data_IF_506999091282
#
_entry.id   IF_506999091282
#
_cell.length_a   1.000
_cell.length_b   1.000
_cell.length_c   1.000
_cell.angle_alpha   90.00
_cell.angle_beta   90.00
_cell.angle_gamma   90.00
#
_symmetry.space_group_name_H-M   'P 1'
#
loop_
_entity.id
_entity.type
_entity.pdbx_description
1 polymer ?
#
# COMPACT_ATOMS: atom_id res chain seq x y z
N UNK A 1 -46.75 29.89 -37.71
CA UNK A 1 -46.61 29.16 -36.15
C UNK A 1 -45.85 28.32 -35.97
N UNK A 2 -44.64 28.65 -35.55
CA UNK A 2 -43.24 27.65 -35.35
C UNK A 2 -43.70 26.63 -34.00
N UNK A 3 -43.28 25.25 -34.36
CA UNK A 3 -43.23 23.98 -33.83
C UNK A 3 -43.11 24.08 -31.98
N UNK A 4 -43.75 23.73 -31.19
CA UNK A 4 -43.18 23.39 -29.90
C UNK A 4 -41.95 22.82 -29.66
N UNK A 5 -41.15 23.11 -28.34
CA UNK A 5 -40.01 22.33 -28.12
C UNK A 5 -40.29 21.05 -27.52
N UNK A 6 -39.53 19.78 -27.85
CA UNK A 6 -39.93 18.91 -27.16
C UNK A 6 -39.52 18.97 -25.88
N UNK A 7 -40.40 17.94 -24.87
CA UNK A 7 -39.66 17.81 -23.64
C UNK A 7 -39.07 16.99 -23.45
N UNK A 8 -37.83 17.15 -22.80
CA UNK A 8 -36.70 16.49 -22.56
C UNK A 8 -37.02 15.51 -21.27
N UNK A 9 -36.61 14.39 -21.18
CA UNK A 9 -36.80 13.70 -20.24
C UNK A 9 -36.83 13.54 -18.54
N UNK A 10 -37.66 13.72 -17.89
CA UNK A 10 -37.21 14.14 -16.44
C UNK A 10 -36.50 12.29 -16.25
N UNK A 11 -35.27 12.60 -15.50
CA UNK A 11 -34.33 11.78 -14.85
C UNK A 11 -35.48 11.18 -13.91
N UNK A 12 -36.30 10.92 -13.61
CA UNK A 12 -36.93 9.69 -12.38
C UNK A 12 -35.54 9.40 -10.90
N UNK A 13 -35.55 10.26 -10.14
CA UNK A 13 -34.37 10.17 -8.92
C UNK A 13 -34.49 8.37 -8.71
N UNK A 14 -33.94 7.94 -8.73
CA UNK A 14 -33.56 6.49 -8.15
C UNK A 14 -33.93 6.81 -6.48
N UNK A 15 -34.71 5.80 -6.14
CA UNK A 15 -35.06 6.35 -4.50
C UNK A 15 -34.34 5.01 -3.64
N UNK A 16 -32.83 4.98 -4.00
CA UNK A 16 -31.99 3.99 -3.35
C UNK A 16 -31.00 4.59 -2.58
N UNK A 17 -30.95 5.64 -1.46
CA UNK A 17 -30.04 6.68 -1.29
C UNK A 17 -28.38 6.23 -0.88
N UNK A 18 -27.95 5.95 -1.73
CA UNK A 18 -26.38 5.12 -1.92
C UNK A 18 -25.76 6.06 -2.78
N UNK A 19 -25.85 7.13 -3.36
CA UNK A 19 -24.86 7.86 -3.90
C UNK A 19 -23.60 8.95 -2.70
N UNK A 20 -22.17 8.48 -2.93
CA UNK A 20 -21.61 8.59 -1.89
C UNK A 20 -21.47 10.20 -1.08
N UNK A 21 -22.17 10.18 0.04
CA UNK A 21 -21.90 11.69 0.01
C UNK A 21 -20.00 12.52 -0.14
N UNK A 22 -20.06 13.43 -0.87
CA UNK A 22 -18.55 13.67 -0.94
C UNK A 22 -18.83 14.71 0.24
N UNK A 23 -17.86 14.25 1.15
CA UNK A 23 -17.41 14.67 2.02
C UNK A 23 -15.76 15.37 2.59
N UNK A 24 -16.27 16.99 2.25
CA UNK A 24 -15.49 17.65 2.51
C UNK A 24 -14.82 17.84 3.66
N UNK A 25 -13.77 17.20 4.01
CA UNK A 25 -12.86 17.42 5.39
C UNK A 25 -12.05 18.48 4.95
N UNK A 26 -11.82 19.22 5.98
CA UNK A 26 -10.80 20.76 6.14
C UNK A 26 -9.72 19.82 6.61
N UNK A 27 -8.44 20.41 6.12
CA UNK A 27 -6.84 19.55 6.79
C UNK A 27 -7.05 19.16 8.26
N UNK A 28 -7.22 20.20 9.46
CA UNK A 28 -7.87 18.98 10.66
C UNK A 28 -8.47 18.19 11.07
N UNK A 29 -9.71 18.41 10.40
CA UNK A 29 -10.89 17.29 10.50
C UNK A 29 -9.81 15.77 10.23
N UNK A 30 -9.33 15.76 8.90
CA UNK A 30 -8.46 14.77 8.37
C UNK A 30 -7.72 13.96 9.54
N UNK A 31 -6.85 15.26 10.13
CA UNK A 31 -5.39 15.07 11.02
C UNK A 31 -6.02 14.49 11.88
N UNK A 32 -7.00 15.14 12.58
CA UNK A 32 -7.86 13.95 14.15
C UNK A 32 -8.70 12.84 13.13
N UNK A 33 -9.32 12.68 12.23
CA UNK A 33 -9.57 11.26 11.15
C UNK A 33 -8.62 10.33 11.96
N UNK A 34 -7.73 10.49 11.15
CA UNK A 34 -6.79 9.96 11.15
C UNK A 34 -6.17 9.17 12.28
N UNK A 35 -5.85 9.98 13.63
CA UNK A 35 -5.60 9.30 14.63
C UNK A 35 -6.87 8.85 15.07
N UNK A 36 -7.92 8.83 15.26
CA UNK A 36 -9.40 8.37 15.59
C UNK A 36 -9.31 7.17 14.99
N UNK A 37 -9.05 6.99 13.59
CA UNK A 37 -8.33 5.61 13.19
C UNK A 37 -8.01 4.53 13.58
N UNK A 38 -6.97 5.31 14.04
CA UNK A 38 -5.07 4.75 15.01
C UNK A 38 -5.57 3.92 16.25
N UNK A 39 -6.44 4.68 16.63
CA UNK A 39 -7.17 4.04 18.42
C UNK A 39 -6.72 5.58 19.64
N UNK A 40 -6.18 6.43 18.56
CA UNK A 40 -5.66 7.27 19.65
C UNK A 40 -6.45 8.10 20.58
N UNK A 41 -5.95 8.29 22.05
CA UNK A 41 -7.22 8.82 22.65
C UNK A 41 -7.26 10.27 22.49
N UNK A 42 -7.99 11.41 22.54
CA UNK A 42 -8.00 12.55 22.45
C UNK A 42 -7.58 13.26 23.44
N UNK A 43 -6.82 12.95 24.61
CA UNK A 43 -5.42 13.74 24.81
C UNK A 43 -3.76 13.42 24.17
N UNK A 44 -3.95 12.23 23.27
CA UNK A 44 -3.07 12.22 22.70
C UNK A 44 -3.03 12.86 21.35
N UNK A 45 -3.74 13.02 20.73
CA UNK A 45 -4.50 13.56 19.56
C UNK A 45 -4.41 15.35 19.79
N UNK A 46 -4.69 15.74 20.82
CA UNK A 46 -4.48 17.04 21.43
C UNK A 46 -2.90 17.05 21.74
N UNK A 47 -2.29 16.87 22.30
CA UNK A 47 -0.62 16.45 22.05
C UNK A 47 0.14 16.95 20.95
N UNK A 48 -0.48 15.91 19.72
CA UNK A 48 0.29 15.71 18.87
C UNK A 48 -0.24 16.93 18.05
N UNK A 49 -1.25 17.50 17.70
CA UNK A 49 -1.48 18.21 16.62
C UNK A 49 -1.89 19.93 17.42
N UNK A 50 -1.55 19.62 18.78
CA UNK A 50 -0.69 20.91 19.60
C UNK A 50 -2.17 21.61 19.79
N UNK A 51 -3.35 20.98 19.64
CA UNK A 51 -4.44 21.82 20.52
C UNK A 51 -4.87 21.19 21.71
N UNK A 52 -6.20 21.90 22.36
CA UNK A 52 -6.66 21.75 23.03
C UNK A 52 -7.51 19.80 23.21
N UNK A 53 -7.31 19.33 24.61
CA UNK A 53 -8.74 17.98 24.31
C UNK A 53 -9.91 18.52 24.34
N UNK A 54 -10.54 19.85 24.21
CA UNK A 54 -11.78 20.35 24.09
C UNK A 54 -12.34 20.19 23.05
N UNK A 55 -10.82 21.02 22.02
CA UNK A 55 -10.72 21.56 20.30
C UNK A 55 -10.97 19.73 19.85
N UNK A 56 -9.82 18.88 20.17
CA UNK A 56 -10.40 17.60 19.69
C UNK A 56 -12.00 17.13 19.88
N UNK A 57 -12.13 17.26 20.79
CA UNK A 57 -13.68 16.59 21.51
C UNK A 57 -14.94 17.55 20.04
N UNK A 58 -14.35 18.73 19.65
CA UNK A 58 -15.26 19.08 18.44
C UNK A 58 -15.64 18.79 17.29
N UNK A 59 -13.46 18.68 16.95
CA UNK A 59 -13.56 18.28 15.82
C UNK A 59 -14.32 16.61 15.70
N UNK A 60 -14.10 15.55 16.69
CA UNK A 60 -14.65 14.26 16.53
C UNK A 60 -16.05 14.73 16.73
N UNK A 61 -16.96 15.32 16.97
CA UNK A 61 -18.48 15.84 17.40
C UNK A 61 -19.00 16.20 15.56
N UNK A 62 -18.07 17.15 14.88
CA UNK A 62 -18.23 17.44 13.79
C UNK A 62 -18.40 16.24 12.54
N UNK A 63 -17.33 15.26 12.78
CA UNK A 63 -16.60 14.27 12.34
C UNK A 63 -18.12 13.32 12.52
N UNK A 64 -18.42 12.96 13.23
CA UNK A 64 -19.30 11.89 13.64
C UNK A 64 -20.63 12.14 12.79
N UNK A 65 -21.13 13.60 13.44
CA UNK A 65 -21.90 14.36 12.03
C UNK A 65 -21.94 14.34 10.71
N UNK A 66 -20.74 14.85 10.26
CA UNK A 66 -20.15 14.74 8.73
C UNK A 66 -20.75 13.29 8.13
N UNK A 67 -19.57 12.29 9.16
CA UNK A 67 -19.94 10.63 8.63
C UNK A 67 -21.12 10.06 8.44
N UNK A 68 -22.16 11.14 9.51
CA UNK A 68 -23.40 10.16 10.17
C UNK A 68 -23.32 8.83 10.59
N UNK A 69 -22.49 8.67 11.44
CA UNK A 69 -22.10 7.90 12.95
C UNK A 69 -22.40 7.96 14.03
N UNK A 70 -23.11 7.08 14.60
CA UNK A 70 -23.63 7.70 16.11
C UNK A 70 -22.04 7.52 17.51
N UNK A 71 -21.14 7.29 16.70
CA UNK A 71 -20.42 7.00 17.92
C UNK A 71 -18.52 6.58 17.22
N UNK A 72 -17.29 6.55 17.79
CA UNK A 72 -16.14 7.01 17.92
C UNK A 72 -15.72 5.80 17.13
N UNK A 73 -16.06 4.40 17.46
CA UNK A 73 -16.18 3.44 16.97
C UNK A 73 -16.58 3.33 15.39
N UNK A 74 -17.71 3.65 15.23
CA UNK A 74 -18.31 3.24 13.93
C UNK A 74 -17.52 4.44 12.91
N UNK A 75 -17.31 5.84 13.68
CA UNK A 75 -16.09 6.81 12.80
C UNK A 75 -14.90 6.39 12.19
N UNK A 76 -14.34 5.59 13.32
CA UNK A 76 -13.02 4.86 12.93
C UNK A 76 -13.41 4.15 11.84
N UNK A 77 -14.37 3.30 11.89
CA UNK A 77 -14.67 2.05 10.87
C UNK A 77 -15.18 2.98 9.25
N UNK A 78 -15.90 3.85 9.09
CA UNK A 78 -16.11 4.71 8.20
C UNK A 78 -15.09 5.55 7.93
N UNK A 79 -14.36 5.82 8.81
CA UNK A 79 -12.85 6.49 8.20
C UNK A 79 -11.85 5.62 7.77
N UNK A 80 -11.85 4.35 8.11
CA UNK A 80 -11.02 3.57 7.31
C UNK A 80 -11.22 3.09 5.82
N UNK A 81 -12.51 3.36 5.34
CA UNK A 81 -13.13 3.56 3.90
C UNK A 81 -12.64 4.15 3.36
N UNK A 82 -11.92 5.45 3.98
CA UNK A 82 -11.48 6.98 3.00
C UNK A 82 -10.32 6.90 3.31
N UNK A 83 -9.79 6.21 3.37
CA UNK A 83 -7.99 5.90 3.60
C UNK A 83 -7.68 6.37 2.11
N UNK A 84 -7.69 7.25 1.26
CA UNK A 84 -7.19 7.97 -0.24
C UNK A 84 -7.22 9.63 0.52
N UNK A 85 -5.84 10.19 0.91
CA UNK A 85 -5.59 11.23 1.09
C UNK A 85 -6.26 11.96 -0.41
N UNK A 86 -7.32 13.04 -0.02
CA UNK A 86 -7.82 13.64 -1.48
C UNK A 86 -9.21 13.44 -1.81
N UNK A 87 -9.47 13.35 -3.07
CA UNK A 87 -10.25 13.61 -3.40
C UNK A 87 -10.50 11.80 -4.40
N UNK A 88 -11.88 11.96 -3.88
CA UNK A 88 -12.48 9.97 -4.27
C UNK A 88 -11.92 9.71 -5.66
N UNK A 89 -10.36 8.99 -6.18
CA UNK A 89 -10.02 8.26 -7.06
C UNK A 89 -11.22 7.63 -7.83
N UNK A 90 -11.44 7.90 -9.04
CA UNK A 90 -12.03 6.65 -9.74
C UNK A 90 -11.70 5.21 -10.07
N UNK A 91 -12.09 4.17 -9.60
CA UNK A 91 -11.74 3.01 -8.98
C UNK A 91 -11.25 1.94 -10.58
N UNK A 92 -12.12 2.73 -11.43
CA UNK A 92 -11.62 2.56 -12.48
C UNK A 92 -9.80 2.60 -12.87
N UNK A 93 -9.22 3.57 -11.98
CA UNK A 93 -8.02 3.73 -12.15
C UNK A 93 -7.06 3.02 -11.49
N UNK A 94 -7.21 2.30 -11.24
CA UNK A 94 -6.44 1.67 -9.70
C UNK A 94 -6.31 0.29 -10.48
N UNK A 95 -6.98 0.00 -11.68
CA UNK A 95 -5.76 -1.44 -12.32
C UNK A 95 -4.91 -0.43 -14.07
N UNK A 96 -5.12 0.56 -13.57
CA UNK A 96 -4.76 1.02 -14.32
C UNK A 96 -3.03 1.93 -13.86
N UNK A 97 -3.26 2.40 -12.93
CA UNK A 97 -1.99 3.01 -11.64
C UNK A 97 -1.27 1.13 -11.31
N UNK A 98 -2.00 0.42 -11.02
CA UNK A 98 -1.18 -0.87 -10.37
C UNK A 98 0.03 -1.64 -11.66
N UNK A 99 -0.83 -1.54 -13.08
CA UNK A 99 -0.44 -2.00 -14.34
C UNK A 99 1.09 -0.88 -14.62
N UNK A 100 0.96 0.46 -14.32
CA UNK A 100 1.60 1.24 -14.58
C UNK A 100 2.84 1.79 -14.14
N UNK A 101 2.80 1.26 -12.67
CA UNK A 101 3.67 1.57 -11.71
C UNK A 101 5.02 0.55 -11.72
N UNK A 102 6.10 1.60 -11.77
CA UNK A 102 7.48 1.10 -11.82
C UNK A 102 7.98 0.02 -10.84
N UNK A 103 7.49 0.43 -9.82
CA UNK A 103 7.31 -0.51 -8.82
C UNK A 103 7.05 -1.96 -8.77
N UNK A 104 7.63 -2.97 -8.52
CA UNK A 104 7.09 -4.38 -8.67
C UNK A 104 6.14 -4.38 -7.74
N UNK A 105 5.14 -5.04 -7.64
CA UNK A 105 3.93 -5.40 -6.85
C UNK A 105 3.12 -6.38 -7.42
N UNK A 106 3.03 -7.21 -6.30
CA UNK A 106 2.89 -8.50 -5.91
C UNK A 106 1.93 -9.09 -4.98
N UNK A 107 0.31 -9.82 -5.27
CA UNK A 107 -0.39 -9.48 -3.78
C UNK A 107 -0.32 -11.40 -3.73
N UNK A 108 -0.52 -11.98 -2.70
CA UNK A 108 -0.65 -13.56 -2.29
C UNK A 108 -2.01 -13.84 -1.65
N UNK A 109 -2.16 -15.06 -1.74
CA UNK A 109 -3.12 -15.55 -0.72
C UNK A 109 -2.91 -16.93 -0.28
N UNK A 110 -3.59 -16.72 1.44
CA UNK A 110 -3.15 -17.99 2.47
C UNK A 110 -1.64 -18.43 2.94
N UNK A 111 -1.49 -19.34 3.90
CA UNK A 111 -0.49 -19.66 4.05
C UNK A 111 0.72 -20.15 3.15
N UNK A 112 0.59 -20.75 2.03
CA UNK A 112 1.08 -20.95 1.23
C UNK A 112 1.77 -19.90 0.06
N UNK A 113 1.20 -18.25 0.15
CA UNK A 113 1.51 -17.40 -0.98
C UNK A 113 1.10 -17.71 -2.17
N UNK A 114 0.36 -17.86 -1.87
CA UNK A 114 -0.50 -18.27 -4.06
C UNK A 114 -0.96 -16.71 -4.24
N UNK A 115 0.07 -16.61 -5.52
CA UNK A 115 0.27 -15.23 -5.96
C UNK A 115 -1.32 -14.56 -6.44
N UNK A 116 -1.78 -14.03 -6.44
CA UNK A 116 -3.51 -13.81 -7.14
C UNK A 116 -3.50 -12.91 -8.03
N UNK A 117 -2.24 -11.79 -8.00
CA UNK A 117 -2.15 -10.49 -8.95
C UNK A 117 -0.63 -9.99 -8.84
N UNK A 118 -0.07 -9.93 -9.92
CA UNK A 118 1.32 -9.18 -10.05
C UNK A 118 0.70 -7.96 -11.04
N UNK A 119 1.74 -7.28 -11.41
CA UNK A 119 1.81 -6.20 -12.30
C UNK A 119 2.77 -6.30 -13.24
N UNK A 120 2.68 -5.53 -14.22
CA UNK A 120 3.81 -5.96 -15.45
C UNK A 120 5.23 -5.89 -14.84
N UNK A 121 5.90 -4.66 -13.98
CA UNK A 121 7.08 -4.67 -13.71
C UNK A 121 7.53 -6.08 -12.51
N UNK A 122 6.54 -6.50 -12.09
CA UNK A 122 6.75 -7.53 -11.68
C UNK A 122 6.86 -8.76 -12.48
N UNK A 123 5.90 -8.87 -13.67
CA UNK A 123 5.80 -9.99 -13.77
C UNK A 123 7.24 -10.14 -14.99
N UNK A 124 7.54 -8.71 -16.03
CA UNK A 124 8.95 -8.56 -16.62
C UNK A 124 10.07 -8.64 -16.02
N UNK A 125 10.00 -8.19 -14.39
CA UNK A 125 11.66 -8.64 -13.80
C UNK A 125 11.57 -10.02 -13.49
N UNK A 126 10.57 -10.90 -13.01
CA UNK A 126 10.81 -12.22 -12.85
C UNK A 126 10.55 -13.13 -14.32
N UNK A 127 10.70 -12.75 -15.42
CA UNK A 127 10.45 -13.51 -16.90
C UNK A 127 9.46 -14.44 -16.68
N UNK A 128 8.14 -15.05 -15.96
CA UNK A 128 7.61 -16.06 -16.39
C UNK A 128 6.38 -15.75 -15.56
N UNK A 129 5.28 -16.34 -16.09
CA UNK A 129 3.92 -16.19 -15.17
C UNK A 129 3.79 -16.67 -14.00
N UNK A 130 3.64 -15.99 -12.36
CA UNK A 130 3.73 -16.54 -11.34
C UNK A 130 2.18 -16.58 -10.49
N UNK A 131 1.18 -15.76 -11.68
CA UNK A 131 -0.35 -16.03 -11.30
C UNK A 131 -1.13 -17.23 -11.24
N UNK A 132 -1.35 -17.65 -9.77
CA UNK A 132 -2.00 -19.27 -9.48
C UNK A 132 -1.44 -20.36 -9.05
N UNK A 133 0.09 -19.72 -9.51
CA UNK A 133 1.36 -20.29 -8.17
C UNK A 133 1.95 -20.19 -6.96
N UNK A 134 1.91 -21.19 -6.07
CA UNK A 134 2.63 -20.89 -4.87
C UNK A 134 3.86 -20.08 -4.84
N UNK A 135 4.19 -19.32 -3.81
CA UNK A 135 5.67 -18.61 -3.97
C UNK A 135 6.62 -20.00 -4.30
N UNK A 136 6.59 -21.11 -3.49
CA UNK A 136 7.28 -22.33 -3.93
C UNK A 136 7.22 -23.12 -5.25
N UNK A 137 6.35 -22.81 -5.56
CA UNK A 137 6.37 -23.20 -7.35
C UNK A 137 6.52 -22.52 -8.23
N UNK A 138 6.73 -20.76 -7.89
CA UNK A 138 7.02 -20.08 -8.37
C UNK A 138 8.33 -19.87 -8.75
N UNK A 139 9.11 -19.69 -7.52
CA UNK A 139 10.27 -19.59 -7.52
C UNK A 139 11.03 -20.79 -7.16
N UNK A 140 10.89 -21.85 -7.21
CA UNK A 140 11.87 -23.33 -6.98
C UNK A 140 13.45 -22.85 -6.17
N UNK A 141 13.83 -21.92 -6.75
CA UNK A 141 15.15 -21.43 -6.89
C UNK A 141 15.63 -20.57 -5.37
N UNK A 142 14.21 -20.22 -4.98
CA UNK A 142 14.34 -19.35 -3.64
C UNK A 142 13.56 -20.56 -2.19
N UNK A 143 13.62 -21.73 -2.60
CA UNK A 143 12.65 -21.97 -1.56
C UNK A 143 13.72 -22.31 -0.30
N UNK A 144 14.91 -22.20 -0.30
CA UNK A 144 15.85 -22.32 0.66
C UNK A 144 16.47 -21.06 0.78
N UNK A 145 15.77 -20.45 0.73
CA UNK A 145 16.09 -18.39 0.90
C UNK A 145 15.49 -17.85 1.60
N UNK A 146 16.07 -17.49 2.12
CA UNK A 146 15.22 -15.77 3.36
C UNK A 146 14.17 -15.15 3.17
N UNK A 147 14.45 -14.88 1.64
CA UNK A 147 12.97 -14.95 1.61
C UNK A 147 11.53 -15.52 1.65
N UNK A 148 11.24 -16.73 1.55
CA UNK A 148 10.38 -17.25 2.19
C UNK A 148 9.82 -17.35 3.54
N UNK A 149 11.05 -17.70 4.70
CA UNK A 149 11.00 -17.07 5.63
C UNK A 149 10.49 -15.87 6.25
N UNK A 150 10.45 -14.68 5.23
CA UNK A 150 10.03 -13.49 5.41
C UNK A 150 8.50 -13.14 5.66
N UNK A 151 8.61 -13.82 4.07
CA UNK A 151 6.78 -13.83 3.62
C UNK A 151 6.28 -14.86 4.83
N UNK A 152 6.41 -16.02 5.68
CA UNK A 152 6.27 -16.92 5.93
C UNK A 152 5.88 -16.26 7.88
N UNK A 153 7.22 -15.21 8.05
CA UNK A 153 7.04 -14.33 9.33
C UNK A 153 6.03 -13.10 9.13
N UNK A 154 5.92 -12.51 8.36
CA UNK A 154 4.50 -11.70 7.98
C UNK A 154 3.25 -12.13 7.96
N UNK A 155 3.04 -13.18 7.03
CA UNK A 155 2.05 -14.14 7.25
C UNK A 155 1.20 -14.75 8.71
N UNK A 156 2.91 -15.14 9.61
CA UNK A 156 2.32 -15.39 11.19
C UNK A 156 2.16 -14.26 12.06
N UNK A 157 2.70 -13.19 11.77
CA UNK A 157 2.84 -12.04 12.98
C UNK A 157 1.85 -10.76 12.53
N UNK A 158 1.56 -10.95 11.58
CA UNK A 158 1.13 -9.47 10.72
C UNK A 158 1.96 -8.27 10.99
N UNK A 159 3.20 -8.79 11.16
CA UNK A 159 4.17 -7.39 11.10
C UNK A 159 4.85 -7.03 10.03
N UNK A 160 4.87 -5.89 9.36
CA UNK A 160 5.47 -5.48 8.14
C UNK A 160 6.99 -5.80 8.26
N UNK A 161 7.67 -6.18 7.15
CA UNK A 161 9.43 -6.33 6.92
C UNK A 161 9.68 -5.20 5.88
N UNK A 162 10.37 -4.99 6.38
CA UNK A 162 11.32 -4.06 5.48
C UNK A 162 12.42 -4.27 4.81
N UNK A 163 13.18 -4.29 3.71
CA UNK A 163 14.48 -5.14 3.44
C UNK A 163 15.14 -4.45 2.16
N UNK A 164 16.09 -4.63 2.76
CA UNK A 164 17.33 -3.39 1.96
C UNK A 164 18.20 -4.45 1.19
N UNK A 165 18.91 -4.19 -0.12
CA UNK A 165 19.75 -4.83 -1.13
C UNK A 165 19.89 -6.28 -0.64
N UNK A 166 17.96 -6.90 -0.63
CA UNK A 166 17.75 -8.08 -0.68
C UNK A 166 18.18 -9.26 -1.60
N UNK A 167 19.59 -10.11 -1.27
CA UNK A 167 19.72 -11.20 -2.44
C UNK A 167 18.52 -11.72 -3.15
N UNK A 168 18.11 -12.26 -4.05
CA UNK A 168 17.82 -13.78 -4.56
C UNK A 168 18.63 -13.86 -5.68
N UNK A 169 18.22 -15.04 -6.23
CA UNK A 169 18.81 -15.77 -7.70
C UNK A 169 17.24 -15.88 -8.01
N UNK A 170 17.28 -15.57 -9.49
CA UNK A 170 16.44 -15.71 -10.53
C UNK A 170 16.95 -16.31 -11.40
N UNK A 171 16.35 -17.73 -11.67
CA UNK A 171 16.47 -18.47 -12.83
C UNK A 171 15.24 -18.17 -14.08
N UNK A 172 15.93 -17.74 -15.57
CA UNK A 172 15.46 -17.27 -16.55
C UNK A 172 15.55 -18.03 -17.41
N UNK A 173 15.48 -19.68 -17.14
CA UNK A 173 15.50 -20.70 -18.34
C UNK A 173 16.95 -20.77 -19.13
N UNK A 174 17.45 -19.70 -18.60
CA UNK A 174 19.11 -20.10 -19.96
C UNK A 174 20.01 -19.77 -19.02
N UNK A 175 19.85 -19.19 -17.95
CA UNK A 175 21.06 -19.12 -16.49
C UNK A 175 20.32 -18.09 -15.53
N UNK A 176 20.97 -18.17 -14.18
CA UNK A 176 20.94 -18.28 -13.15
C UNK A 176 21.57 -16.10 -13.18
N UNK A 177 20.37 -15.10 -12.50
CA UNK A 177 20.98 -14.04 -11.91
C UNK A 177 20.94 -13.96 -10.77
N UNK A 178 22.13 -13.13 -9.96
CA UNK A 178 21.82 -12.85 -8.73
C UNK A 178 21.64 -11.52 -8.85
N UNK A 179 20.01 -11.15 -8.14
CA UNK A 179 19.50 -9.94 -8.11
C UNK A 179 19.41 -9.40 -6.17
N UNK A 180 19.36 -8.06 -6.47
CA UNK A 180 19.25 -7.18 -5.40
C UNK A 180 17.95 -6.02 -5.74
N UNK A 181 17.32 -6.46 -4.47
CA UNK A 181 15.96 -5.47 -4.15
C UNK A 181 16.22 -4.91 -2.80
N UNK A 182 15.52 -3.64 -2.82
CA UNK A 182 15.08 -3.08 -2.06
C UNK A 182 12.91 -3.51 -1.58
N UNK A 183 12.42 -3.79 -0.27
CA UNK A 183 11.04 -4.13 -0.81
C UNK A 183 11.00 -4.07 0.54
N UNK A 184 9.21 -4.10 0.76
CA UNK A 184 8.26 -4.29 1.82
C UNK A 184 6.92 -5.59 1.50
N UNK A 185 6.89 -6.15 2.55
CA UNK A 185 6.49 -7.10 2.42
C UNK A 185 5.38 -6.97 3.85
N UNK A 186 3.90 -6.59 3.09
CA UNK A 186 3.05 -6.53 4.30
C UNK A 186 1.77 -7.25 4.18
N UNK A 187 1.14 -7.30 5.48
CA UNK A 187 0.28 -8.57 5.70
C UNK A 187 -1.14 -7.84 5.57
N UNK A 188 -2.31 -8.32 4.34
CA UNK A 188 -3.55 -8.11 4.16
C UNK A 188 -4.40 -8.79 4.87
N UNK A 189 -5.42 -8.01 5.38
CA UNK A 189 -6.23 -8.25 6.32
C UNK A 189 -7.50 -8.20 5.79
N UNK A 190 -8.48 -9.46 6.17
CA UNK A 190 -9.99 -9.60 5.79
C UNK A 190 -10.48 -8.24 6.79
N UNK A 191 -11.77 -8.06 6.58
CA UNK A 191 -12.73 -7.60 7.76
C UNK A 191 -12.76 -8.05 8.56
N UNK A 192 -12.83 -8.82 9.10
CA UNK A 192 -12.69 -9.98 10.62
C UNK A 192 -10.95 -9.84 11.04
N UNK A 193 -10.26 -9.20 10.49
CA UNK A 193 -8.84 -8.81 11.05
C UNK A 193 -7.96 -10.13 10.88
N UNK A 194 -8.35 -11.22 10.35
CA UNK A 194 -7.29 -12.39 9.92
C UNK A 194 -6.44 -12.05 8.73
N UNK A 195 -5.35 -12.72 8.90
CA UNK A 195 -4.87 -12.04 7.86
C UNK A 195 -4.94 -13.23 6.68
N UNK A 196 -5.08 -12.59 5.36
CA UNK A 196 -5.84 -13.37 3.96
C UNK A 196 -4.42 -13.34 3.37
N UNK A 197 -3.70 -12.95 3.23
CA UNK A 197 -2.52 -12.60 2.28
C UNK A 197 -1.69 -12.02 2.39
N UNK A 198 -0.56 -11.42 1.56
CA UNK A 198 0.54 -10.61 1.62
C UNK A 198 0.64 -9.70 0.41
N UNK A 199 0.76 -8.28 0.53
CA UNK A 199 1.18 -7.27 -0.33
C UNK A 199 2.70 -7.42 -0.67
N UNK A 200 3.35 -7.82 -1.94
CA UNK A 200 4.74 -7.22 -1.49
C UNK A 200 5.50 -6.27 -2.52
N UNK A 201 6.25 -4.90 -2.24
CA UNK A 201 6.47 -4.01 -3.10
C UNK A 201 7.95 -3.93 -3.56
N UNK A 202 8.51 -3.96 -4.23
CA UNK A 202 9.91 -4.21 -4.99
C UNK A 202 10.55 -3.70 -5.80
N UNK A 203 11.50 -2.68 -4.93
CA UNK A 203 12.46 -2.33 -6.56
C UNK A 203 13.85 -2.87 -6.88
N UNK A 204 14.17 -3.46 -8.16
CA UNK A 204 14.97 -3.54 -8.39
C UNK A 204 16.34 -2.80 -8.60
N UNK A 205 17.37 -3.29 -7.43
CA UNK A 205 18.31 -2.02 -7.23
C UNK A 205 19.65 -2.93 -7.55
N UNK A 206 19.53 -3.61 -8.17
CA UNK A 206 21.18 -4.43 -8.63
C UNK A 206 21.94 -3.89 -9.10
N UNK A 207 21.50 -3.58 -10.57
CA UNK A 207 22.28 -1.95 -11.23
C UNK A 207 23.21 -1.09 -9.79
N UNK A 208 22.16 -0.55 -9.31
CA UNK A 208 23.03 0.71 -7.93
C UNK A 208 23.97 -0.89 -7.04
N UNK A 209 24.03 -1.75 -6.33
CA UNK A 209 24.62 -2.54 -5.99
C UNK A 209 26.11 -2.72 -6.79
N UNK A 210 25.75 -3.42 -8.07
CA UNK A 210 26.77 -3.83 -8.63
C UNK A 210 27.85 -2.83 -8.78
N UNK A 211 27.14 -1.24 -9.55
CA UNK A 211 28.28 -0.58 -9.76
C UNK A 211 29.09 0.47 -8.72
N UNK A 212 28.29 0.28 -7.34
CA UNK A 212 29.00 0.41 -6.19
C UNK A 212 30.26 -0.63 -6.20
N UNK A 213 30.19 -1.84 -6.21
CA UNK A 213 31.48 -3.00 -5.61
C UNK A 213 32.19 -2.78 -7.26
N UNK A 214 31.95 -2.07 -7.90
CA UNK A 214 32.72 -1.69 -9.31
C UNK A 214 33.91 -0.79 -9.09
N UNK A 215 33.45 0.31 -8.17
CA UNK A 215 34.13 1.87 -7.76
C UNK A 215 35.26 1.48 -6.86
N UNK A 216 36.56 1.39 -7.82
CA UNK A 216 37.61 1.14 -7.00
C UNK A 216 37.53 2.43 -5.71
N UNK A 217 38.13 1.91 -4.69
CA UNK A 217 38.21 2.08 -2.99
C UNK A 217 39.05 3.55 -3.36
N UNK A 218 38.67 4.70 -3.62
CA UNK A 218 39.37 6.04 -4.04
C UNK A 218 40.27 6.16 -2.54
N UNK A 219 41.46 6.33 -2.94
CA UNK A 219 42.75 5.79 -1.94
C UNK A 219 42.47 7.01 -1.18
N UNK A 220 42.37 6.97 0.07
CA UNK A 220 42.50 8.04 1.09
C UNK A 220 44.16 8.99 0.49
N UNK A 221 43.91 10.37 0.38
CA UNK A 221 45.09 10.68 0.11
C UNK A 221 46.13 10.77 1.53
N UNK A 222 47.26 10.42 0.67
CA UNK A 222 48.32 10.01 1.65
C UNK A 222 48.61 11.59 2.37
N UNK A 223 48.53 11.69 4.10
CA UNK A 223 48.97 12.83 4.55
C UNK A 223 50.60 13.21 4.06
N UNK A 224 50.83 14.05 3.44
CA UNK A 224 52.20 14.99 3.16
C UNK A 224 52.17 15.45 4.31
N UNK A 225 52.62 15.25 5.60
CA UNK A 225 52.98 15.83 7.08
C UNK A 225 54.03 15.44 7.29
N UNK A 226 55.22 15.22 6.88
CA UNK A 226 56.34 14.93 7.79
C UNK A 226 57.45 15.44 7.09
N UNK A 227 58.23 16.64 6.71
CA UNK A 227 59.71 17.30 7.09
C UNK A 227 59.45 18.73 6.99
#
# INVERSE_FOLDING_TARGET
MPPKPSREPELTADRDGNAPRQLNLTQRESEVLLRVQHGFENKTIAFELGVSEQSVKEYVSVLLRKFGVPNRAALAEAGSRLDVIGEPIDRSWFPQMFRAASVQIAVTRGPEHRYVVANEAFVRRVGRPVVGKTMREAFPELVDSPNHELADLVYRTGESVVGHEIAGVLDHGGGSEVIYADGVIQALRGEDGTIEGLVLFMIDVTEQVRSRSTEPERAKPRDRSRG
#
